data_IF_850978439172
#
_entry.id   IF_850978439172
#
_cell.length_a   1.000
_cell.length_b   1.000
_cell.length_c   1.000
_cell.angle_alpha   90.00
_cell.angle_beta   90.00
_cell.angle_gamma   90.00
#
_symmetry.space_group_name_H-M   'P 1'
#
loop_
_entity.id
_entity.type
_entity.pdbx_description
1 polymer ?
#
# COMPACT_ATOMS: atom_id res chain seq x y z
N UNK A 1 -36.11 -2.13 -4.13
CA UNK A 1 -34.90 -2.05 -3.71
C UNK A 1 -33.91 -1.18 -4.55
N UNK A 2 -32.81 -0.03 -4.47
CA UNK A 2 -32.57 0.85 -5.16
C UNK A 2 -31.07 0.28 -5.05
N UNK A 3 -30.26 -0.17 -6.48
CA UNK A 3 -28.72 -1.04 -5.99
C UNK A 3 -27.70 0.03 -5.87
N UNK A 4 -28.33 1.41 -5.70
CA UNK A 4 -26.98 2.41 -5.33
C UNK A 4 -26.87 2.46 -3.63
N UNK A 5 -27.97 2.30 -3.13
CA UNK A 5 -27.79 2.28 -1.91
C UNK A 5 -26.37 1.22 -1.12
N UNK A 6 -26.58 0.19 -1.57
CA UNK A 6 -25.42 -0.81 -1.63
C UNK A 6 -23.84 -0.66 -1.60
N UNK A 7 -23.44 0.07 -3.04
CA UNK A 7 -22.68 0.35 -3.08
C UNK A 7 -22.03 1.59 -2.54
N UNK A 8 -22.51 2.45 -1.43
CA UNK A 8 -21.97 2.85 -0.96
C UNK A 8 -21.71 2.51 0.47
N UNK A 9 -22.39 1.66 0.92
CA UNK A 9 -22.06 0.97 2.10
C UNK A 9 -20.91 -0.07 2.31
N UNK A 10 -20.14 -0.39 1.08
CA UNK A 10 -19.66 -1.83 1.10
C UNK A 10 -18.31 -1.15 0.68
N UNK A 11 -18.28 -0.11 -0.10
CA UNK A 11 -16.86 0.96 0.14
C UNK A 11 -16.55 1.50 1.88
N UNK A 12 -17.73 1.99 2.22
CA UNK A 12 -17.41 2.83 3.57
C UNK A 12 -17.36 1.73 4.79
N UNK A 13 -17.51 0.58 4.97
CA UNK A 13 -17.10 -0.91 5.59
C UNK A 13 -15.98 -0.52 5.30
N UNK A 14 -14.68 -1.49 4.25
CA UNK A 14 -13.70 -1.27 3.79
C UNK A 14 -12.89 -0.53 4.28
N UNK A 15 -12.99 0.96 3.86
CA UNK A 15 -12.49 1.84 4.47
C UNK A 15 -12.35 2.11 5.94
N UNK A 16 -13.52 1.77 6.81
CA UNK A 16 -13.47 1.69 7.89
C UNK A 16 -12.71 1.16 8.33
N UNK A 17 -12.89 -0.32 8.43
CA UNK A 17 -12.00 -1.71 8.67
C UNK A 17 -10.40 -1.39 8.31
N UNK A 18 -10.23 -0.88 6.95
CA UNK A 18 -8.67 -0.70 6.52
C UNK A 18 -8.16 0.10 7.75
N UNK A 19 -8.93 1.59 7.87
CA UNK A 19 -8.51 2.60 8.80
C UNK A 19 -8.86 2.13 9.77
N UNK A 20 -8.75 1.16 10.56
CA UNK A 20 -8.44 0.55 11.98
C UNK A 20 -7.36 -0.54 11.98
N UNK A 21 -7.22 -1.07 10.72
CA UNK A 21 -5.62 -1.55 11.17
C UNK A 21 -4.70 -0.98 10.76
N UNK A 22 -4.72 0.10 10.17
CA UNK A 22 -4.02 1.06 9.66
C UNK A 22 -3.20 1.64 10.69
N UNK A 23 -4.24 2.07 11.82
CA UNK A 23 -4.10 2.76 13.29
C UNK A 23 -3.30 1.50 14.04
N UNK A 24 -4.21 0.14 14.02
CA UNK A 24 -3.54 -0.49 15.20
C UNK A 24 -2.22 -1.06 15.26
N UNK A 25 -1.87 -0.95 13.58
CA UNK A 25 -0.36 -1.77 12.95
C UNK A 25 0.44 -0.52 12.47
N UNK A 26 0.38 0.34 13.84
CA UNK A 26 1.76 1.39 13.95
C UNK A 26 1.67 2.12 12.95
N UNK A 27 0.16 2.80 12.62
CA UNK A 27 0.32 4.16 11.49
C UNK A 27 1.00 3.87 10.17
N UNK A 28 0.98 2.84 9.76
CA UNK A 28 1.25 3.06 8.14
C UNK A 28 2.34 2.73 7.68
N UNK A 29 4.14 3.04 8.71
CA UNK A 29 5.08 2.76 7.72
C UNK A 29 5.12 1.60 7.48
N UNK A 30 5.04 0.07 7.84
CA UNK A 30 5.44 -1.01 7.37
C UNK A 30 4.45 -1.24 6.15
N UNK A 31 3.22 -0.82 6.29
CA UNK A 31 2.89 -1.05 4.87
C UNK A 31 2.97 0.63 3.58
N UNK A 32 3.67 1.01 3.85
CA UNK A 32 4.26 1.81 2.96
C UNK A 32 5.56 1.63 2.43
N UNK A 33 6.43 1.15 3.23
CA UNK A 33 7.77 0.50 2.97
C UNK A 33 7.71 -0.86 2.05
N UNK A 34 6.54 -1.58 2.28
CA UNK A 34 5.84 -2.66 1.30
C UNK A 34 5.20 -1.99 0.07
N UNK A 35 4.87 -1.48 0.00
CA UNK A 35 4.23 -0.22 -1.22
C UNK A 35 5.00 0.08 -1.64
N UNK A 36 6.44 0.75 -1.14
CA UNK A 36 7.33 1.27 -2.14
C UNK A 36 8.21 0.17 -2.79
N UNK A 37 8.50 -0.92 -1.75
CA UNK A 37 9.37 -2.20 -2.25
C UNK A 37 8.23 -3.10 -3.16
N UNK A 38 7.08 -3.17 -3.13
CA UNK A 38 6.84 -3.86 -4.27
C UNK A 38 6.78 -3.20 -5.24
N UNK A 39 6.20 -1.88 -5.36
CA UNK A 39 6.60 -1.03 -6.91
C UNK A 39 7.68 -1.03 -7.43
N UNK A 40 8.69 -0.62 -6.47
CA UNK A 40 10.28 -0.78 -7.28
C UNK A 40 10.17 -2.31 -7.88
N UNK A 41 10.03 -3.39 -6.91
CA UNK A 41 10.25 -4.20 -7.48
C UNK A 41 9.80 -5.17 -8.87
N UNK A 42 8.47 -4.75 -8.74
CA UNK A 42 7.81 -4.55 -10.12
C UNK A 42 8.60 -3.84 -11.23
N UNK A 43 8.70 -3.07 -10.73
CA UNK A 43 9.27 -1.44 -11.87
C UNK A 43 10.26 -2.60 -12.66
N UNK A 44 11.80 -3.29 -11.71
CA UNK A 44 12.77 -3.55 -11.71
C UNK A 44 12.33 -5.18 -12.56
N UNK A 45 11.53 -5.69 -12.49
CA UNK A 45 10.76 -7.08 -13.15
C UNK A 45 10.61 -6.77 -14.67
N UNK A 46 9.59 -5.45 -14.70
CA UNK A 46 8.96 -5.28 -15.93
C UNK A 46 10.53 -4.57 -16.99
N UNK A 47 11.26 -3.99 -16.41
CA UNK A 47 12.46 -3.30 -17.14
C UNK A 47 13.18 -4.36 -17.58
N UNK A 48 13.53 -5.34 -16.90
CA UNK A 48 14.05 -6.85 -16.82
C UNK A 48 13.74 -7.37 -17.85
N UNK A 49 12.83 -7.59 -18.05
CA UNK A 49 11.69 -8.23 -19.21
C UNK A 49 12.11 -7.27 -20.28
N UNK A 50 11.62 -6.42 -20.45
CA UNK A 50 12.20 -5.66 -21.69
C UNK A 50 13.45 -5.21 -22.30
N UNK A 51 14.07 -5.68 -21.57
CA UNK A 51 15.53 -5.85 -22.06
C UNK A 51 15.94 -6.71 -22.51
N UNK A 52 15.51 -8.22 -22.22
CA UNK A 52 15.84 -9.70 -22.68
C UNK A 52 15.18 -9.74 -23.82
N UNK A 53 13.56 -8.97 -24.36
CA UNK A 53 12.97 -9.37 -25.04
C UNK A 53 13.73 -9.30 -26.89
N UNK A 54 13.80 -10.10 -27.42
CA UNK A 54 14.20 -9.95 -28.53
C UNK A 54 13.67 -9.99 -29.98
N UNK A 55 12.32 -8.96 -29.32
CA UNK A 55 11.11 -8.75 -30.24
C UNK A 55 10.09 -8.60 -30.19
N UNK A 56 8.82 -7.94 -30.26
CA UNK A 56 7.04 -8.41 -29.83
C UNK A 56 6.53 -9.03 -30.60
N UNK A 57 7.07 -9.57 -31.80
CA UNK A 57 6.16 -10.30 -32.37
C UNK A 57 6.24 -11.42 -32.36
N UNK A 58 7.16 -12.27 -32.03
CA UNK A 58 7.13 -13.75 -31.58
C UNK A 58 6.16 -14.02 -30.26
N UNK A 59 6.19 -13.22 -29.60
CA UNK A 59 5.32 -13.13 -28.06
C UNK A 59 4.16 -13.53 -28.50
N UNK A 60 3.25 -12.94 -29.33
CA UNK A 60 1.89 -12.82 -29.53
C UNK A 60 1.17 -14.32 -30.24
N UNK A 61 2.29 -14.92 -31.26
CA UNK A 61 1.14 -16.46 -31.36
C UNK A 61 1.33 -17.50 -31.05
N UNK A 62 2.38 -17.78 -29.61
CA UNK A 62 2.62 -18.75 -28.85
C UNK A 62 2.65 -18.82 -27.37
N UNK A 63 2.61 -17.48 -27.07
CA UNK A 63 3.21 -17.16 -24.95
C UNK A 63 2.44 -16.51 -24.94
N UNK A 64 1.51 -16.15 -24.90
CA UNK A 64 0.87 -14.84 -23.83
C UNK A 64 -0.29 -15.58 -22.60
N UNK A 65 -0.29 -16.80 -22.69
CA UNK A 65 -0.54 -17.66 -21.42
C UNK A 65 0.82 -18.06 -20.36
N UNK A 66 1.74 -18.07 -21.26
CA UNK A 66 3.40 -18.44 -20.17
C UNK A 66 3.74 -17.10 -20.02
N UNK A 67 3.66 -15.66 -20.58
CA UNK A 67 3.84 -14.47 -20.38
C UNK A 67 3.00 -14.15 -18.98
N UNK A 68 1.49 -14.33 -19.11
CA UNK A 68 0.47 -14.19 -17.83
C UNK A 68 0.93 -15.24 -16.30
N UNK A 69 1.07 -16.15 -16.91
CA UNK A 69 1.78 -17.35 -15.73
C UNK A 69 2.98 -16.72 -15.03
N UNK A 70 3.75 -16.50 -15.57
CA UNK A 70 5.38 -15.78 -15.64
C UNK A 70 5.15 -14.59 -14.84
N UNK A 71 4.61 -13.59 -14.98
CA UNK A 71 4.09 -12.02 -14.97
C UNK A 71 3.35 -12.51 -13.28
N UNK A 72 2.76 -13.45 -13.23
CA UNK A 72 1.77 -13.49 -11.98
C UNK A 72 2.28 -14.35 -11.03
N UNK A 73 3.21 -15.14 -11.42
CA UNK A 73 4.65 -15.60 -10.87
C UNK A 73 6.03 -14.71 -10.02
N UNK A 74 5.85 -13.88 -10.76
CA UNK A 74 6.82 -13.14 -10.91
C UNK A 74 6.57 -11.88 -9.81
N UNK A 75 5.58 -11.71 -9.96
CA UNK A 75 4.09 -10.63 -9.25
C UNK A 75 4.18 -11.13 -7.63
N UNK A 76 3.88 -12.38 -7.61
CA UNK A 76 3.91 -13.34 -6.15
C UNK A 76 4.96 -13.43 -5.57
N UNK A 77 6.00 -13.76 -6.17
CA UNK A 77 7.22 -13.39 -5.57
C UNK A 77 7.76 -12.11 -5.04
N UNK A 78 7.41 -11.03 -6.09
CA UNK A 78 7.61 -9.30 -5.68
C UNK A 78 7.04 -9.42 -4.67
N UNK A 79 5.58 -9.45 -4.29
CA UNK A 79 4.59 -9.44 -3.48
C UNK A 79 5.74 -10.08 -2.22
N UNK A 80 5.68 -11.73 -1.81
CA UNK A 80 6.53 -12.04 -0.48
C UNK A 80 7.86 -11.22 -0.60
N UNK A 81 8.91 -10.84 -1.23
CA UNK A 81 9.65 -10.09 -0.95
C UNK A 81 9.68 -8.54 -0.30
N UNK A 82 8.76 -8.14 -0.72
CA UNK A 82 8.47 -6.66 -0.53
C UNK A 82 7.34 -6.53 0.62
N UNK A 83 6.72 -7.94 1.43
CA UNK A 83 6.44 -8.10 3.12
C UNK A 83 7.87 -8.23 3.77
N UNK A 84 9.11 -8.65 3.29
CA UNK A 84 10.08 -9.10 4.06
C UNK A 84 10.93 -7.68 3.76
N UNK A 85 10.05 -6.58 3.22
CA UNK A 85 11.54 -5.07 2.83
C UNK A 85 12.18 -4.89 4.22
N UNK A 86 12.08 -4.89 5.29
CA UNK A 86 13.02 -4.57 6.17
C UNK A 86 14.17 -5.14 6.18
N UNK A 87 14.10 -6.53 5.98
CA UNK A 87 15.68 -7.53 5.55
C UNK A 87 16.18 -7.15 5.11
N UNK A 88 16.42 -6.59 3.15
CA UNK A 88 17.45 -5.86 2.61
C UNK A 88 17.88 -4.61 3.50
N UNK A 89 17.16 -3.66 4.24
CA UNK A 89 17.66 -2.62 4.73
C UNK A 89 19.02 -3.07 5.26
N UNK A 90 18.97 -3.79 6.61
CA UNK A 90 19.22 -4.25 7.77
C UNK A 90 20.30 -4.96 6.99
N UNK A 91 20.14 -5.96 5.64
CA UNK A 91 21.45 -6.88 5.18
C UNK A 91 22.03 -6.04 4.87
N UNK A 92 22.11 -5.18 4.20
CA UNK A 92 22.90 -3.57 3.36
C UNK A 92 24.00 -3.10 4.46
N UNK A 93 23.53 -3.01 5.96
CA UNK A 93 24.57 -2.98 6.83
C UNK A 93 23.93 -2.99 7.97
N UNK A 94 24.30 -3.82 8.75
CA UNK A 94 23.43 -4.60 10.07
C UNK A 94 23.01 -3.36 10.93
N UNK A 95 24.00 -2.66 11.53
CA UNK A 95 24.06 -1.50 12.69
C UNK A 95 23.46 -0.41 11.75
N UNK A 96 23.70 0.13 10.36
CA UNK A 96 23.46 1.36 10.03
C UNK A 96 21.77 0.93 9.31
N UNK A 97 21.19 0.22 9.22
CA UNK A 97 20.22 -0.37 8.51
C UNK A 97 19.08 -0.66 9.39
N UNK A 98 19.69 -0.91 10.59
CA UNK A 98 18.60 -0.90 11.63
C UNK A 98 18.83 0.53 12.72
N UNK A 99 19.29 1.32 12.66
CA UNK A 99 19.32 2.55 13.05
C UNK A 99 18.53 3.27 12.10
N UNK A 100 18.92 3.22 10.53
CA UNK A 100 17.50 3.77 9.87
C UNK A 100 16.20 3.47 10.05
N UNK A 101 16.04 2.06 10.45
CA UNK A 101 14.69 1.25 10.39
C UNK A 101 14.11 2.05 12.14
N UNK A 102 15.09 2.29 12.82
CA UNK A 102 14.63 2.75 13.87
C UNK A 102 14.09 4.59 13.93
N UNK A 103 14.84 5.45 12.69
CA UNK A 103 14.70 6.66 12.45
C UNK A 103 13.66 6.69 12.03
N UNK A 104 13.08 5.59 10.72
CA UNK A 104 11.92 5.77 10.02
C UNK A 104 10.42 5.52 10.59
N UNK A 105 10.83 4.78 11.73
CA UNK A 105 9.64 4.63 12.77
C UNK A 105 8.98 5.44 13.58
N UNK A 106 10.25 6.45 13.76
CA UNK A 106 10.42 7.63 14.68
C UNK A 106 10.06 8.62 13.81
N UNK A 107 10.37 9.13 13.22
CA UNK A 107 10.49 10.20 11.92
C UNK A 107 8.94 10.50 11.15
N UNK A 108 8.63 8.53 10.65
CA UNK A 108 7.70 8.59 9.86
C UNK A 108 5.53 9.48 10.29
N UNK A 109 5.60 9.36 11.79
CA UNK A 109 4.57 9.43 12.34
C UNK A 109 4.21 11.09 12.58
N UNK A 110 5.89 11.76 12.44
CA UNK A 110 5.86 13.02 12.59
C UNK A 110 5.46 14.08 11.43
N UNK A 111 5.95 13.29 9.96
CA UNK A 111 6.13 13.66 8.52
C UNK A 111 4.97 13.30 8.13
N UNK A 112 4.89 11.84 7.20
CA UNK A 112 4.27 11.14 6.73
C UNK A 112 3.13 10.76 6.79
N UNK A 113 2.82 10.57 8.04
CA UNK A 113 1.57 9.72 8.76
C UNK A 113 -0.02 10.86 8.29
N UNK A 114 0.64 11.87 8.68
CA UNK A 114 -0.74 13.21 8.90
C UNK A 114 -1.26 13.56 6.94
N UNK A 115 -0.01 13.55 6.42
CA UNK A 115 -0.51 13.64 5.01
C UNK A 115 -1.08 12.49 4.25
N UNK A 116 -0.53 11.57 4.53
CA UNK A 116 -0.70 9.81 3.81
C UNK A 116 -2.65 10.19 4.43
N UNK A 117 -2.74 10.04 6.13
CA UNK A 117 -4.33 10.09 6.87
C UNK A 117 -4.76 10.82 6.00
N UNK A 118 -4.49 11.94 5.81
CA UNK A 118 -5.67 13.27 4.83
C UNK A 118 -5.70 12.57 3.94
N UNK A 119 -5.00 12.03 2.69
CA UNK A 119 -5.10 11.64 1.50
C UNK A 119 -6.17 10.60 1.31
N UNK A 120 -5.72 9.77 2.37
CA UNK A 120 -6.69 7.97 1.81
C UNK A 120 -7.64 8.27 3.45
N UNK A 121 -8.01 9.22 4.08
CA UNK A 121 -9.46 8.92 4.73
C UNK A 121 -9.73 10.16 5.05
N UNK A 122 -10.40 11.19 4.08
CA UNK A 122 -10.77 12.45 3.54
C UNK A 122 -12.13 12.15 4.74
N UNK A 123 -12.99 11.63 4.34
CA UNK A 123 -14.34 11.25 4.39
C UNK A 123 -14.68 11.26 6.60
N UNK A 124 -13.40 10.82 6.89
CA UNK A 124 -13.50 10.18 8.37
C UNK A 124 -13.86 11.39 9.40
N UNK A 125 -12.58 12.92 8.84
CA UNK A 125 -12.49 13.38 9.33
C UNK A 125 -13.56 14.42 9.20
N UNK A 126 -14.68 14.47 7.94
CA UNK A 126 -15.74 15.03 7.94
C UNK A 126 -16.59 14.85 8.66
N UNK A 127 -17.13 13.12 8.86
CA UNK A 127 -18.12 13.05 9.62
C UNK A 127 -17.52 13.02 11.63
N UNK A 128 -16.36 12.72 11.88
CA UNK A 128 -15.96 12.89 13.03
C UNK A 128 -15.82 14.38 13.43
N UNK A 129 -16.33 15.57 12.69
CA UNK A 129 -16.47 17.09 13.05
C UNK A 129 -17.89 17.22 12.94
N UNK A 130 -18.53 16.52 11.97
CA UNK A 130 -20.61 16.53 12.13
C UNK A 130 -20.57 16.10 13.29
N UNK A 131 -19.93 14.76 13.73
CA UNK A 131 -20.75 13.89 15.12
C UNK A 131 -20.89 15.02 16.39
N UNK A 132 -19.39 15.49 16.11
CA UNK A 132 -19.03 16.98 17.38
C UNK A 132 -19.85 17.99 17.22
N UNK A 133 -20.10 18.39 16.29
CA UNK A 133 -21.21 19.74 16.21
C UNK A 133 -22.67 19.53 17.07
N UNK A 134 -23.27 17.68 16.27
CA UNK A 134 -24.19 17.26 16.28
C UNK A 134 -24.72 16.94 18.04
N UNK A 135 -23.77 16.85 19.01
CA UNK A 135 -23.34 16.41 20.28
C UNK A 135 -23.34 17.66 20.45
N UNK A 136 -22.49 18.57 20.38
CA UNK A 136 -22.41 20.26 21.40
C UNK A 136 -23.81 20.86 20.83
N UNK A 137 -24.81 20.23 19.99
CA UNK A 137 -25.90 20.89 20.08
C UNK A 137 -27.18 20.06 20.44
N UNK A 138 -26.62 19.03 21.09
CA UNK A 138 -27.73 18.04 21.79
C UNK A 138 -27.75 18.59 23.17
N UNK A 139 -26.72 19.03 23.74
CA UNK A 139 -26.38 19.96 25.20
C UNK A 139 -26.50 21.76 25.31
N UNK A 140 -26.73 22.03 24.37
CA UNK A 140 -27.70 23.40 24.05
C UNK A 140 -29.37 23.40 24.30
#
# INVERSE_FOLDING_TARGET
MRKRELAGKAHGWFRTWFGKVWKVRGGGLYACGYAITFVILEIQTIFGDIAEADGPVDFVQNQAFEMVFRFLGESLQNMIFAFMWPVPVVQFNPPAGAIALGIAYFLFPMTLKKPIERWLFPDMEETLHAGAENEARKHK
#
